data_IF_270862865320
#
_entry.id   IF_270862865320
#
_cell.length_a   1.000
_cell.length_b   1.000
_cell.length_c   1.000
_cell.angle_alpha   90.00
_cell.angle_beta   90.00
_cell.angle_gamma   90.00
#
_symmetry.space_group_name_H-M   'P 1'
#
loop_
_entity.id
_entity.type
_entity.pdbx_description
1 polymer ?
#
# COMPACT_ATOMS: atom_id res chain seq x y z
N UNK A 1 5.88 -12.80 -1.38
CA UNK A 1 6.63 -11.43 -0.32
C UNK A 1 7.37 -10.87 -1.45
N UNK A 2 7.17 -9.23 -1.25
CA UNK A 2 8.39 -8.91 -1.59
C UNK A 2 9.53 -8.69 -2.03
N UNK A 3 10.16 -8.33 -2.81
CA UNK A 3 12.18 -8.04 -3.01
C UNK A 3 12.53 -7.70 -2.00
N UNK A 4 13.36 -7.73 -1.28
CA UNK A 4 14.15 -7.41 -0.14
C UNK A 4 14.67 -6.06 -0.72
N UNK A 5 15.08 -5.79 -1.44
CA UNK A 5 15.71 -4.52 -1.70
C UNK A 5 14.06 -3.26 -1.87
N UNK A 6 12.73 -4.12 -2.90
CA UNK A 6 11.93 -3.28 -2.72
C UNK A 6 11.78 -3.13 -1.59
N UNK A 7 11.23 -3.74 -0.57
CA UNK A 7 10.60 -3.54 0.43
C UNK A 7 11.40 -2.91 1.20
N UNK A 8 13.04 -2.76 1.44
CA UNK A 8 13.82 -1.75 1.90
C UNK A 8 13.33 0.02 1.09
N UNK A 9 13.42 0.01 -0.23
CA UNK A 9 12.88 1.62 -0.78
C UNK A 9 11.72 1.54 -0.47
N UNK A 10 11.01 0.86 -0.05
CA UNK A 10 9.69 1.17 0.45
C UNK A 10 9.41 1.68 2.03
N UNK A 11 10.02 1.41 2.78
CA UNK A 11 10.45 1.72 3.91
C UNK A 11 11.10 2.79 4.22
N UNK A 12 12.46 3.31 2.95
CA UNK A 12 12.68 3.95 3.03
C UNK A 12 11.93 5.21 2.47
N UNK A 13 11.09 5.22 1.64
CA UNK A 13 10.07 6.01 1.68
C UNK A 13 9.43 6.07 2.66
N UNK A 14 8.64 5.62 3.48
CA UNK A 14 8.00 5.95 4.85
C UNK A 14 8.85 6.47 5.91
N UNK A 15 10.34 6.30 5.63
CA UNK A 15 11.03 6.94 6.99
C UNK A 15 11.46 8.27 6.57
N UNK A 16 11.14 9.03 5.14
CA UNK A 16 11.33 10.43 4.31
C UNK A 16 10.16 11.13 4.31
N UNK A 17 8.65 10.65 4.11
CA UNK A 17 7.69 10.93 4.45
C UNK A 17 6.73 10.23 3.93
N UNK A 18 5.64 9.98 4.75
CA UNK A 18 4.45 9.18 5.25
C UNK A 18 3.28 9.72 4.71
N UNK A 19 3.13 10.97 4.56
CA UNK A 19 1.85 12.20 4.43
C UNK A 19 1.39 11.52 2.96
N UNK A 20 1.77 11.12 1.62
CA UNK A 20 1.04 10.78 0.86
C UNK A 20 0.82 9.45 0.90
N UNK A 21 1.13 8.58 1.23
CA UNK A 21 0.55 7.37 1.53
C UNK A 21 -0.56 7.15 2.45
N UNK A 22 -0.40 8.16 3.78
CA UNK A 22 -0.86 8.33 5.16
C UNK A 22 -2.49 8.64 4.28
N UNK A 23 -2.25 10.08 3.30
CA UNK A 23 -3.77 10.63 2.46
C UNK A 23 -4.28 9.80 1.42
N UNK A 24 -3.77 8.61 0.60
CA UNK A 24 -4.31 8.04 0.39
C UNK A 24 -4.95 6.53 1.03
N UNK A 25 -4.35 6.05 2.21
CA UNK A 25 -4.78 4.75 2.83
C UNK A 25 -6.14 5.83 3.43
N UNK A 26 -5.92 6.44 4.34
CA UNK A 26 -7.23 7.56 5.26
C UNK A 26 -8.25 7.90 4.52
N UNK A 27 -8.10 8.21 2.80
CA UNK A 27 -8.98 8.50 2.28
C UNK A 27 -10.56 7.58 2.40
N UNK A 28 -11.61 8.37 2.91
CA UNK A 28 -12.97 7.76 3.06
C UNK A 28 -13.34 7.05 2.08
N UNK A 29 -13.19 7.13 0.75
CA UNK A 29 -13.83 6.10 -0.51
C UNK A 29 -13.05 5.07 -0.42
N UNK A 30 -11.40 5.32 -0.34
CA UNK A 30 -10.06 3.99 -0.46
C UNK A 30 -10.57 3.34 0.74
N UNK A 31 -10.88 3.57 1.91
CA UNK A 31 -11.02 2.78 3.28
C UNK A 31 -12.74 1.85 2.89
N UNK A 32 -13.39 2.77 2.61
CA UNK A 32 -14.93 2.18 1.97
C UNK A 32 -14.90 0.86 1.74
N UNK A 33 -14.14 1.06 0.70
CA UNK A 33 -13.46 -0.17 -0.44
C UNK A 33 -12.81 -1.28 -0.23
N UNK A 34 -11.54 -1.09 0.56
CA UNK A 34 -10.17 -1.46 0.61
C UNK A 34 -9.95 -1.99 1.72
N UNK A 35 -10.41 -1.14 3.01
CA UNK A 35 -9.97 -1.29 4.10
C UNK A 35 -8.40 -1.26 4.84
N UNK A 36 -8.12 -1.87 5.57
CA UNK A 36 -6.79 -1.42 6.39
C UNK A 36 -5.82 -2.55 5.53
N UNK A 37 -4.51 -2.33 5.50
CA UNK A 37 -3.39 -3.43 4.89
C UNK A 37 -3.98 -4.94 5.79
N UNK A 38 -3.13 -5.85 4.78
CA UNK A 38 -3.51 -7.27 5.25
C UNK A 38 -2.41 -7.85 4.90
N UNK A 39 -2.05 -8.63 5.94
CA UNK A 39 -0.65 -9.26 5.92
C UNK A 39 -0.04 -9.08 7.23
N UNK A 40 1.51 -10.10 7.37
CA UNK A 40 2.48 -9.61 8.70
C UNK A 40 2.55 -8.75 8.70
N UNK A 41 3.41 -8.05 9.78
CA UNK A 41 4.49 -7.51 10.47
C UNK A 41 5.36 -8.11 10.64
N UNK A 42 6.54 -7.56 11.55
CA UNK A 42 7.81 -7.71 12.05
C UNK A 42 7.35 -7.25 13.70
N UNK A 43 7.74 -7.95 14.43
CA UNK A 43 7.45 -7.56 15.74
C UNK A 43 8.53 -6.32 16.38
N UNK A 44 9.21 -6.05 16.16
CA UNK A 44 9.94 -4.71 16.38
C UNK A 44 11.04 -4.02 14.79
N UNK A 45 11.55 -2.69 15.16
CA UNK A 45 11.67 -2.11 13.82
C UNK A 45 13.00 -3.20 12.97
N UNK A 46 12.93 -2.81 12.03
CA UNK A 46 13.55 -3.68 10.77
C UNK A 46 14.89 -2.94 11.09
N UNK A 47 16.25 -4.00 10.58
CA UNK A 47 17.28 -3.54 10.62
C UNK A 47 17.82 -2.12 9.88
N UNK A 48 18.14 -0.47 10.33
CA UNK A 48 18.80 0.35 9.60
C UNK A 48 17.31 1.49 10.30
N UNK A 49 16.31 0.99 10.89
CA UNK A 49 15.51 1.73 10.83
C UNK A 49 14.75 2.29 12.43
N UNK A 50 14.50 3.34 12.94
CA UNK A 50 14.32 3.80 14.28
C UNK A 50 13.08 3.05 15.35
N UNK A 51 13.39 2.41 15.96
CA UNK A 51 11.98 2.06 16.92
C UNK A 51 11.13 2.89 17.19
N UNK A 52 11.14 4.12 17.43
CA UNK A 52 10.71 5.58 17.77
C UNK A 52 10.31 6.57 16.51
N UNK A 53 10.77 5.75 15.37
CA UNK A 53 10.15 6.59 14.30
C UNK A 53 8.72 6.80 13.96
N UNK A 54 7.95 8.12 13.82
CA UNK A 54 6.66 7.85 13.67
C UNK A 54 5.90 7.09 12.48
N UNK A 55 6.47 7.11 11.70
CA UNK A 55 5.94 5.78 10.47
C UNK A 55 6.21 4.68 10.82
N UNK A 56 6.35 4.17 12.39
CA UNK A 56 6.72 2.73 12.24
C UNK A 56 5.82 1.77 12.55
N UNK A 57 4.59 2.17 12.06
CA UNK A 57 3.66 1.64 11.98
C UNK A 57 3.70 0.78 10.70
N UNK A 58 4.28 1.74 9.72
CA UNK A 58 4.08 1.66 8.03
C UNK A 58 5.69 0.93 8.16
N UNK A 59 6.36 1.04 8.27
CA UNK A 59 7.96 0.42 8.32
C UNK A 59 8.08 -0.85 8.46
N UNK A 60 7.35 -1.34 9.72
CA UNK A 60 7.22 -2.65 10.04
C UNK A 60 6.09 -3.66 9.36
N UNK A 61 5.43 -3.22 8.26
CA UNK A 61 4.55 -4.36 7.43
C UNK A 61 5.82 -4.66 6.82
N UNK A 62 5.75 -6.35 6.34
CA UNK A 62 6.10 -7.41 5.40
C UNK A 62 5.57 -7.04 3.89
N UNK A 63 4.16 -6.57 4.31
CA UNK A 63 3.18 -6.84 2.75
C UNK A 63 2.35 -5.46 2.94
N UNK A 64 2.27 -4.96 1.62
CA UNK A 64 1.39 -3.79 1.11
C UNK A 64 0.13 -4.07 0.74
N UNK A 65 -0.94 -5.10 1.64
CA UNK A 65 -1.83 -5.45 0.53
C UNK A 65 -2.99 -5.47 0.95
N UNK A 66 -4.05 -4.88 0.10
CA UNK A 66 -5.41 -4.80 0.39
C UNK A 66 -6.26 -6.01 -0.91
N UNK A 67 -7.38 -6.32 0.15
CA UNK A 67 -8.26 -7.27 -0.20
C UNK A 67 -9.86 -6.91 0.04
N UNK A 68 -10.65 -7.38 -1.44
CA UNK A 68 -11.96 -6.84 -1.34
C UNK A 68 -12.95 -8.31 -1.38
N UNK A 69 -13.10 -9.38 -0.29
CA UNK A 69 -13.88 -10.71 -0.41
C UNK A 69 -15.23 -10.60 -1.54
N UNK A 70 -15.79 -11.16 -2.69
CA UNK A 70 -16.88 -11.50 -2.81
C UNK A 70 -17.61 -12.69 -2.28
N UNK A 71 -19.19 -12.56 -2.08
CA UNK A 71 -19.96 -13.59 -2.15
C UNK A 71 -19.78 -14.46 -3.85
N UNK A 72 -20.23 -15.52 -3.72
CA UNK A 72 -20.81 -15.91 -5.13
C UNK A 72 -21.81 -15.18 -5.51
N UNK A 73 -22.92 -14.97 -4.41
CA UNK A 73 -24.15 -14.18 -5.25
C UNK A 73 -23.51 -12.83 -5.85
N UNK A 74 -22.58 -12.00 -5.55
CA UNK A 74 -21.88 -10.49 -5.63
C UNK A 74 -21.45 -11.17 -7.03
N UNK A 75 -20.31 -12.14 -7.44
CA UNK A 75 -19.59 -12.37 -8.47
C UNK A 75 -20.38 -12.72 -9.90
N UNK A 76 -22.02 -13.46 -9.55
CA UNK A 76 -22.73 -13.91 -10.73
C UNK A 76 -23.67 -12.85 -10.65
N UNK A 77 -23.88 -11.36 -10.29
CA UNK A 77 -24.67 -10.73 -10.19
C UNK A 77 -23.97 -10.01 -11.44
N UNK A 78 -25.17 -9.09 -12.22
CA UNK A 78 -25.59 -8.30 -13.12
C UNK A 78 -24.37 -7.03 -13.09
N UNK A 79 -24.23 -6.69 -11.91
CA UNK A 79 -23.42 -5.70 -11.50
C UNK A 79 -22.54 -5.28 -11.02
N UNK A 80 -21.59 -7.07 -11.13
CA UNK A 80 -20.55 -7.26 -10.58
C UNK A 80 -19.23 -6.78 -11.32
N UNK A 81 -18.74 -6.57 -12.50
CA UNK A 81 -18.58 -6.07 -13.42
C UNK A 81 -18.05 -4.27 -13.27
N UNK A 82 -19.28 -3.85 -13.14
CA UNK A 82 -19.37 -2.37 -12.55
C UNK A 82 -18.71 -2.05 -11.24
N UNK A 83 -18.94 -3.16 -9.92
CA UNK A 83 -17.95 -3.17 -8.96
C UNK A 83 -16.89 -3.06 -8.65
N UNK A 84 -16.45 -4.02 -9.58
CA UNK A 84 -15.00 -4.55 -9.72
C UNK A 84 -14.62 -3.19 -10.70
N UNK A 85 -14.54 -2.71 -11.79
CA UNK A 85 -14.35 -1.28 -12.38
C UNK A 85 -14.29 -0.04 -11.33
N UNK A 86 -14.97 0.26 -10.02
CA UNK A 86 -14.93 1.42 -9.49
C UNK A 86 -13.73 0.73 -8.55
N UNK A 87 -13.76 0.08 -8.08
CA UNK A 87 -13.15 -0.79 -6.39
C UNK A 87 -11.43 -0.52 -7.71
N UNK A 88 -11.68 -1.48 -9.03
CA UNK A 88 -10.00 -0.80 -9.25
C UNK A 88 -9.72 0.93 -9.60
N UNK A 89 -10.74 1.68 -9.89
CA UNK A 89 -10.20 2.82 -10.00
C UNK A 89 -10.16 3.84 -8.61
N UNK A 90 -11.23 2.94 -7.48
CA UNK A 90 -10.12 3.39 -5.72
C UNK A 90 -9.09 3.32 -5.75
N UNK A 91 -8.38 2.58 -6.21
CA UNK A 91 -7.30 1.68 -5.58
C UNK A 91 -5.86 2.36 -6.47
N UNK A 92 -6.25 3.14 -7.63
CA UNK A 92 -5.36 3.63 -8.79
C UNK A 92 -4.03 4.44 -7.86
N UNK A 93 -4.83 5.13 -7.02
CA UNK A 93 -4.11 6.52 -6.49
C UNK A 93 -2.67 5.79 -5.74
N UNK A 94 -3.02 4.11 -4.92
CA UNK A 94 -2.41 3.78 -4.16
C UNK A 94 -1.04 3.10 -5.14
N UNK A 95 -1.41 2.08 -6.27
CA UNK A 95 -1.01 1.92 -7.48
C UNK A 95 0.12 3.00 -8.03
N UNK A 96 -0.22 3.92 -8.38
CA UNK A 96 0.22 5.38 -9.02
C UNK A 96 1.58 5.92 -7.75
N UNK A 97 1.17 5.82 -6.53
CA UNK A 97 2.29 6.00 -5.27
C UNK A 97 3.15 4.94 -5.71
N UNK A 98 2.55 3.88 -5.32
CA UNK A 98 4.10 1.99 -5.17
C UNK A 98 4.29 2.13 -6.38
N UNK A 99 4.12 2.28 -7.66
CA UNK A 99 4.98 2.41 -8.88
C UNK A 99 6.04 3.62 -9.07
N UNK A 100 5.86 4.54 -8.46
CA UNK A 100 6.64 5.65 -8.37
C UNK A 100 7.67 5.87 -7.30
N UNK A 101 7.69 5.09 -6.12
CA UNK A 101 8.69 4.67 -4.90
C UNK A 101 9.44 3.50 -5.35
N UNK A 102 8.83 2.52 -6.54
CA UNK A 102 9.74 1.54 -6.85
C UNK A 102 10.65 1.57 -8.19
N UNK A 103 10.02 2.77 -8.63
CA UNK A 103 10.86 2.94 -10.08
C UNK A 103 11.52 4.18 -10.28
N UNK A 104 11.65 5.00 -8.99
CA UNK A 104 12.77 6.08 -8.31
C UNK A 104 13.48 5.75 -7.80
N UNK A 105 14.65 5.85 -7.73
CA UNK A 105 15.71 6.46 -6.28
C UNK A 105 15.53 7.41 -4.96
N UNK A 106 15.96 7.75 -3.94
CA UNK A 106 15.40 8.18 -3.18
C UNK A 106 15.30 9.65 -3.20
N UNK A 107 15.83 10.47 -4.74
CA UNK A 107 15.94 11.70 -4.88
C UNK A 107 14.72 11.99 -6.34
N UNK A 108 14.02 10.98 -6.64
CA UNK A 108 13.09 11.15 -7.57
C UNK A 108 13.64 10.65 -8.79
N UNK A 109 15.11 10.44 -9.08
CA UNK A 109 15.03 10.02 -10.45
C UNK A 109 14.95 8.48 -10.90
N UNK A 110 14.39 8.51 -11.69
CA UNK A 110 13.53 7.15 -12.69
C UNK A 110 15.02 6.02 -12.92
N UNK A 111 14.53 5.12 -12.28
CA UNK A 111 15.06 3.56 -12.69
C UNK A 111 15.25 3.02 -13.70
N UNK A 112 14.19 3.43 -14.66
CA UNK A 112 13.73 3.17 -15.67
C UNK A 112 13.91 3.85 -17.43
#
# INVERSE_FOLDING_TARGET
DPHKDDLYRIRKEFEMDDSEIRDIINNSKFKSVWGEFVGDEVKTAPKGFSKEHPAIDLIKKKQFIFTKPYTDKEVTSAGFLKDVDKSFTVIRPYFDYMSDVLTTDLNGVSLI
#
